data_IF_209054077617
#
_entry.id   IF_209054077617
#
_cell.length_a   1.000
_cell.length_b   1.000
_cell.length_c   1.000
_cell.angle_alpha   90.00
_cell.angle_beta   90.00
_cell.angle_gamma   90.00
#
_symmetry.space_group_name_H-M   'P 1'
#
loop_
_entity.id
_entity.type
_entity.pdbx_description
1 polymer ?
#
# COMPACT_ATOMS: atom_id res chain seq x y z
N UNK A 1 -26.82 -9.96 -9.66
CA UNK A 1 -25.91 -9.61 -10.82
C UNK A 1 -25.82 -7.87 -10.83
N UNK A 2 -24.65 -7.58 -10.12
CA UNK A 2 -24.91 -5.55 -10.01
C UNK A 2 -23.83 -5.30 -10.53
N UNK A 3 -23.93 -4.98 -11.59
CA UNK A 3 -22.32 -5.00 -12.73
C UNK A 3 -22.11 -3.39 -12.70
N UNK A 4 -23.02 -2.60 -11.59
CA UNK A 4 -22.86 -0.66 -11.21
C UNK A 4 -21.78 -0.57 -10.41
N UNK A 5 -21.01 -1.98 -9.63
CA UNK A 5 -20.17 -1.39 -8.78
C UNK A 5 -18.75 -1.26 -9.74
N UNK A 6 -18.75 -2.17 -10.33
CA UNK A 6 -17.35 -1.93 -11.17
C UNK A 6 -16.87 -0.81 -12.39
N UNK A 7 -18.13 -0.35 -12.30
CA UNK A 7 -17.95 1.21 -13.19
C UNK A 7 -17.84 2.13 -12.49
N UNK A 8 -18.58 2.41 -11.30
CA UNK A 8 -18.49 3.32 -10.46
C UNK A 8 -16.72 3.44 -9.68
N UNK A 9 -16.29 2.01 -9.33
CA UNK A 9 -14.98 2.28 -9.06
C UNK A 9 -13.91 2.76 -9.66
N UNK A 10 -14.21 2.45 -11.44
CA UNK A 10 -13.35 3.37 -12.32
C UNK A 10 -13.54 4.26 -12.46
N UNK A 11 -14.97 5.04 -12.63
CA UNK A 11 -15.21 6.80 -12.57
C UNK A 11 -14.65 7.50 -11.19
N UNK A 12 -14.43 7.26 -10.27
CA UNK A 12 -13.94 8.06 -9.08
C UNK A 12 -11.93 7.86 -9.59
N UNK A 13 -11.76 6.41 -9.53
CA UNK A 13 -10.05 6.53 -10.10
C UNK A 13 -9.55 7.76 -10.68
N UNK A 14 -10.61 7.68 -12.71
CA UNK A 14 -10.35 8.75 -12.88
C UNK A 14 -10.15 9.95 -12.87
N UNK A 15 -11.13 10.48 -11.77
CA UNK A 15 -11.67 11.77 -11.60
C UNK A 15 -9.98 11.90 -11.03
N UNK A 16 -9.65 11.49 -9.66
CA UNK A 16 -8.36 11.98 -8.97
C UNK A 16 -7.41 11.93 -9.57
N UNK A 17 -6.79 11.33 -10.63
CA UNK A 17 -6.20 11.25 -11.82
C UNK A 17 -6.01 12.48 -12.43
N UNK A 18 -7.12 12.87 -12.55
CA UNK A 18 -7.15 14.35 -13.27
C UNK A 18 -6.80 15.13 -12.95
N UNK A 19 -6.74 15.66 -11.55
CA UNK A 19 -6.39 16.91 -11.16
C UNK A 19 -5.00 16.79 -10.49
N UNK A 20 -4.29 15.67 -10.73
CA UNK A 20 -2.94 16.05 -11.02
C UNK A 20 -2.21 16.07 -11.82
N UNK A 21 -2.91 15.65 -13.29
CA UNK A 21 -2.28 15.37 -14.34
C UNK A 21 -1.90 16.44 -15.21
N UNK A 22 -1.66 17.60 -14.89
CA UNK A 22 -1.20 19.12 -15.54
C UNK A 22 0.49 18.93 -15.63
N UNK A 23 1.19 18.21 -15.29
CA UNK A 23 2.47 17.60 -15.62
C UNK A 23 2.29 16.32 -16.36
N UNK A 24 3.43 16.64 -17.82
CA UNK A 24 3.75 15.38 -18.45
C UNK A 24 3.50 14.50 -18.50
N UNK A 25 2.41 14.02 -19.22
CA UNK A 25 2.15 12.38 -19.56
C UNK A 25 3.40 11.79 -20.61
N UNK A 26 4.72 11.56 -19.93
CA UNK A 26 6.09 10.90 -20.65
C UNK A 26 5.49 9.70 -20.70
N UNK A 27 5.23 8.75 -21.51
CA UNK A 27 5.13 7.54 -22.28
C UNK A 27 6.51 7.45 -22.72
N UNK A 28 7.24 7.29 -21.48
CA UNK A 28 8.66 6.67 -21.12
C UNK A 28 8.39 4.76 -21.06
N UNK A 29 9.53 4.97 -21.75
CA UNK A 29 9.23 2.89 -22.76
C UNK A 29 10.24 1.83 -21.52
N UNK A 30 9.69 0.61 -21.84
CA UNK A 30 10.16 -0.49 -21.11
C UNK A 30 11.49 -0.24 -21.01
N UNK A 31 12.50 0.15 -19.82
CA UNK A 31 13.86 -0.13 -19.42
C UNK A 31 13.94 -1.43 -18.81
N UNK A 32 14.35 -2.12 -19.50
CA UNK A 32 15.29 -3.67 -19.22
C UNK A 32 17.10 -3.00 -19.36
N UNK A 33 17.28 -2.37 -18.44
CA UNK A 33 18.73 -2.80 -18.40
C UNK A 33 19.55 -2.68 -16.73
N UNK A 34 20.37 -3.64 -16.76
CA UNK A 34 20.91 -3.74 -15.11
C UNK A 34 21.38 -2.48 -14.89
N UNK A 35 21.68 -1.82 -13.49
CA UNK A 35 21.81 -0.82 -13.12
C UNK A 35 23.81 -0.74 -13.25
N UNK A 36 24.52 -0.06 -13.10
CA UNK A 36 26.14 0.02 -13.48
C UNK A 36 26.74 -0.35 -12.47
N UNK A 37 25.68 -1.12 -11.11
CA UNK A 37 26.48 -1.77 -10.29
C UNK A 37 26.17 -3.35 -10.23
N UNK A 38 25.40 -3.95 -11.67
CA UNK A 38 25.44 -5.18 -12.04
C UNK A 38 23.78 -5.98 -11.16
N UNK A 39 23.26 -5.12 -10.54
CA UNK A 39 22.04 -5.53 -10.18
C UNK A 39 20.74 -5.09 -11.22
N UNK A 40 19.61 -6.11 -11.43
CA UNK A 40 18.87 -5.60 -11.90
C UNK A 40 17.61 -4.25 -11.94
N UNK A 41 17.96 -3.76 -12.79
CA UNK A 41 16.76 -2.78 -13.50
C UNK A 41 15.49 -2.95 -12.39
N UNK A 42 14.77 -2.90 -11.49
CA UNK A 42 13.79 -2.89 -11.24
C UNK A 42 12.83 -1.59 -12.22
N UNK A 43 11.99 -2.49 -12.68
CA UNK A 43 11.08 -1.99 -13.80
C UNK A 43 9.71 -1.13 -12.58
N UNK A 44 10.21 0.32 -12.98
CA UNK A 44 9.39 1.27 -12.06
C UNK A 44 8.13 1.30 -13.17
N UNK A 45 6.76 1.46 -12.02
CA UNK A 45 5.48 0.96 -12.71
C UNK A 45 4.99 2.26 -12.49
N UNK A 46 3.77 2.88 -13.37
CA UNK A 46 3.00 3.90 -13.28
C UNK A 46 2.02 3.68 -12.08
N UNK A 47 1.18 3.87 -11.38
CA UNK A 47 -0.39 3.81 -10.30
C UNK A 47 -1.24 3.18 -11.53
N UNK A 48 -1.10 3.57 -12.88
CA UNK A 48 -2.11 2.89 -13.76
C UNK A 48 -2.23 1.74 -13.63
N UNK A 49 -0.39 1.42 -14.46
CA UNK A 49 -0.30 -0.33 -14.44
C UNK A 49 -0.42 -1.62 -12.80
N UNK A 50 -0.15 -0.47 -12.29
CA UNK A 50 -0.07 -1.18 -10.92
C UNK A 50 -1.39 -1.28 -10.68
N UNK A 51 -2.47 -0.63 -11.29
CA UNK A 51 -4.10 -0.98 -10.89
C UNK A 51 -4.48 -2.20 -11.79
N UNK A 52 -3.85 -2.04 -13.13
CA UNK A 52 -4.46 -3.02 -14.05
C UNK A 52 -3.60 -4.54 -13.54
N UNK A 53 -2.50 -4.74 -13.05
CA UNK A 53 -1.75 -6.23 -12.43
C UNK A 53 -2.67 -6.54 -11.30
N UNK A 54 -3.40 -5.77 -10.20
CA UNK A 54 -4.07 -5.94 -9.35
C UNK A 54 -5.64 -5.99 -10.03
N UNK A 55 -5.96 -5.76 -10.67
CA UNK A 55 -7.14 -6.31 -11.29
C UNK A 55 -7.54 -7.51 -11.84
N UNK A 56 -6.01 -8.02 -12.45
CA UNK A 56 -5.92 -9.46 -12.69
C UNK A 56 -5.72 -10.13 -11.28
N UNK A 57 -5.05 -10.10 -10.88
CA UNK A 57 -4.82 -10.38 -9.13
C UNK A 57 -5.81 -11.12 -8.52
N UNK A 58 -7.06 -10.09 -8.78
CA UNK A 58 -8.33 -9.98 -8.63
C UNK A 58 -9.16 -11.14 -9.27
N UNK A 59 -9.16 -11.76 -10.06
CA UNK A 59 -9.52 -12.77 -10.40
C UNK A 59 -10.34 -13.74 -9.54
N UNK A 60 -11.32 -13.82 -9.37
CA UNK A 60 -12.21 -14.48 -8.47
C UNK A 60 -12.90 -14.00 -7.26
N UNK A 61 -12.89 -12.55 -7.61
CA UNK A 61 -13.39 -11.44 -6.07
C UNK A 61 -12.47 -11.61 -5.07
N UNK A 62 -11.78 -11.71 -5.14
CA UNK A 62 -10.15 -11.62 -4.10
C UNK A 62 -10.48 -9.98 -3.61
N UNK A 63 -10.25 -9.94 -2.60
CA UNK A 63 -10.31 -8.65 -1.49
C UNK A 63 -8.96 -7.84 -1.61
N UNK A 64 -8.26 -6.91 -1.47
CA UNK A 64 -6.91 -6.51 -1.58
C UNK A 64 -6.98 -5.82 0.01
N UNK A 65 -6.18 -6.39 0.82
CA UNK A 65 -6.12 -6.06 2.88
C UNK A 65 -4.59 -5.24 2.78
N UNK A 66 -4.80 -3.87 2.86
CA UNK A 66 -3.90 -3.37 3.00
C UNK A 66 -3.17 -3.25 3.87
N UNK A 67 -2.33 -3.66 4.58
CA UNK A 67 -1.16 -3.33 5.91
C UNK A 67 -0.65 -1.77 5.88
N UNK A 68 -0.48 -1.09 6.37
CA UNK A 68 0.44 0.48 7.13
C UNK A 68 0.21 0.52 8.64
N UNK A 69 1.90 1.17 8.68
CA UNK A 69 2.11 1.05 10.40
C UNK A 69 3.81 1.25 10.15
N UNK A 70 4.38 1.28 11.22
CA UNK A 70 6.09 1.45 11.58
C UNK A 70 6.69 0.68 10.45
N UNK A 71 7.52 0.49 9.98
CA UNK A 71 8.63 -0.27 9.28
C UNK A 71 9.94 -0.25 9.77
N UNK A 72 11.03 0.89 9.51
CA UNK A 72 12.05 0.75 10.23
C UNK A 72 12.09 1.09 11.53
N UNK A 73 11.08 1.98 11.93
CA UNK A 73 11.04 2.04 13.45
C UNK A 73 10.80 0.69 14.31
N UNK A 74 9.62 -0.32 13.83
CA UNK A 74 10.03 -1.08 14.29
C UNK A 74 8.57 -1.34 15.57
N UNK A 75 8.21 -2.12 16.38
CA UNK A 75 7.34 -2.45 17.32
C UNK A 75 8.44 -2.89 18.34
N UNK A 76 7.65 -2.53 19.84
CA UNK A 76 8.04 -2.96 21.22
C UNK A 76 7.93 -4.29 20.95
N UNK A 77 6.53 -4.74 20.65
CA UNK A 77 5.98 -6.36 20.81
C UNK A 77 5.76 -6.40 19.12
N UNK A 78 6.73 -7.26 18.75
CA UNK A 78 5.60 -7.80 17.56
C UNK A 78 5.01 -8.54 17.44
N UNK A 79 5.10 -9.46 18.70
CA UNK A 79 3.92 -11.04 18.69
C UNK A 79 2.92 -9.96 18.88
N UNK A 80 3.12 -8.98 19.62
CA UNK A 80 1.33 -8.55 19.94
C UNK A 80 0.87 -7.33 18.21
N UNK A 81 1.32 -6.98 17.77
CA UNK A 81 0.95 -6.34 16.57
C UNK A 81 1.08 -7.78 15.87
N UNK A 82 1.70 -8.65 15.64
CA UNK A 82 0.94 -9.59 15.14
C UNK A 82 0.05 -10.65 14.54
N UNK A 83 -0.18 -10.18 16.73
CA UNK A 83 -1.88 -11.20 16.91
C UNK A 83 -2.70 -9.88 16.56
N UNK A 84 -3.01 -8.88 16.90
CA UNK A 84 -3.47 -7.94 15.83
C UNK A 84 -3.52 -7.74 14.63
N UNK A 85 -3.02 -8.32 13.64
CA UNK A 85 -3.17 -8.08 12.36
C UNK A 85 -3.71 -9.45 11.61
N UNK A 86 -3.30 -10.56 12.83
CA UNK A 86 -3.99 -12.08 12.18
C UNK A 86 -5.64 -11.94 12.57
N UNK A 87 -5.67 -11.26 14.04
CA UNK A 87 -7.32 -10.75 14.07
C UNK A 87 -7.87 -9.96 12.89
N UNK A 88 -7.20 -8.93 12.49
CA UNK A 88 -8.11 -8.71 11.13
C UNK A 88 -7.63 -9.07 10.03
N UNK A 89 -6.93 -10.24 9.59
CA UNK A 89 -6.41 -11.63 8.49
C UNK A 89 -7.87 -12.45 8.88
N UNK A 90 -8.31 -12.67 10.30
CA UNK A 90 -9.44 -14.35 10.23
C UNK A 90 -10.62 -14.16 9.24
N UNK A 91 -11.09 -13.30 9.26
CA UNK A 91 -12.53 -13.60 8.28
C UNK A 91 -12.44 -13.55 7.19
N UNK A 92 -10.98 -13.71 6.33
CA UNK A 92 -10.45 -13.88 5.43
C UNK A 92 -10.06 -15.00 4.78
N UNK A 93 -9.67 -15.61 5.92
CA UNK A 93 -8.83 -17.05 6.38
C UNK A 93 -9.21 -18.09 5.33
N UNK A 94 -10.39 -18.53 5.93
CA UNK A 94 -11.23 -19.67 5.23
C UNK A 94 -11.23 -19.91 3.99
N UNK A 95 -11.62 -18.52 2.97
CA UNK A 95 -11.79 -18.82 1.66
C UNK A 95 -10.44 -19.28 1.33
N UNK A 96 -9.35 -17.90 1.60
CA UNK A 96 -7.99 -17.11 1.48
C UNK A 96 -8.80 -16.32 0.19
N UNK A 97 -9.64 -15.45 0.46
CA UNK A 97 -10.49 -14.78 -0.41
C UNK A 97 -9.98 -12.94 -0.35
N UNK A 98 -8.51 -12.92 0.19
CA UNK A 98 -7.77 -11.69 -0.06
C UNK A 98 -6.66 -11.63 -0.75
N UNK A 99 -5.95 -10.90 -1.49
CA UNK A 99 -4.44 -10.36 -1.24
C UNK A 99 -4.01 -9.39 -0.20
N UNK A 100 -3.19 -9.58 0.81
CA UNK A 100 -2.42 -9.15 1.36
C UNK A 100 -1.46 -8.16 0.73
N UNK A 101 -1.40 -6.51 0.95
CA UNK A 101 -0.84 -5.71 0.16
C UNK A 101 -0.18 -4.50 1.53
N UNK A 102 1.59 -4.82 1.73
CA UNK A 102 2.42 -3.52 2.69
C UNK A 102 3.22 -2.90 1.34
N UNK A 103 3.97 -1.63 2.18
CA UNK A 103 4.87 -1.12 1.73
C UNK A 103 6.19 -1.79 1.58
N UNK A 104 6.09 -3.07 0.87
CA UNK A 104 7.68 -4.30 0.98
C UNK A 104 8.47 -4.40 2.04
N UNK A 105 8.59 -3.23 2.70
CA UNK A 105 9.60 -3.57 3.99
C UNK A 105 9.47 -5.20 4.54
N UNK A 106 10.46 -5.66 5.10
CA UNK A 106 10.49 -6.61 5.66
C UNK A 106 10.70 -6.67 7.22
N UNK A 107 10.17 -5.54 7.52
CA UNK A 107 10.77 -5.18 9.21
C UNK A 107 9.36 -4.47 9.27
N UNK A 108 9.22 -4.46 10.89
CA UNK A 108 8.32 -3.78 11.99
C UNK A 108 6.53 -4.01 10.50
N UNK A 109 5.96 -2.92 10.25
CA UNK A 109 4.62 -3.83 9.59
C UNK A 109 4.80 -4.60 8.58
N UNK A 110 5.85 -5.14 8.04
CA UNK A 110 6.41 -5.99 6.96
C UNK A 110 6.59 -7.45 7.70
N UNK A 111 6.45 -7.37 9.08
CA UNK A 111 6.19 -8.87 9.42
C UNK A 111 5.04 -9.82 9.18
N UNK A 112 4.27 -8.81 9.16
CA UNK A 112 2.60 -9.30 8.43
C UNK A 112 3.14 -10.15 7.30
N UNK A 113 3.96 -9.84 6.35
CA UNK A 113 3.65 -10.93 5.31
C UNK A 113 3.89 -12.17 5.26
N UNK A 114 5.01 -12.58 6.79
CA UNK A 114 5.33 -13.95 6.88
C UNK A 114 3.98 -14.59 7.53
N UNK A 115 3.38 -13.92 8.72
CA UNK A 115 2.07 -14.26 8.80
C UNK A 115 1.27 -14.82 7.96
N UNK A 116 1.16 -13.52 6.59
CA UNK A 116 -0.13 -13.31 5.64
C UNK A 116 0.12 -14.92 5.18
N UNK A 117 1.49 -15.44 4.43
CA UNK A 117 2.17 -16.68 3.91
C UNK A 117 1.65 -17.44 4.69
N UNK A 118 1.95 -17.67 5.97
CA UNK A 118 1.74 -19.14 6.82
C UNK A 118 -0.19 -19.31 7.05
N UNK A 119 -0.47 -18.15 6.75
CA UNK A 119 -2.41 -18.08 6.79
C UNK A 119 -2.84 -18.55 5.38
N UNK A 120 -1.48 -18.74 4.37
CA UNK A 120 -1.62 -18.78 2.64
C UNK A 120 -2.72 -17.89 2.14
N UNK A 121 -2.13 -16.53 2.22
CA UNK A 121 -2.45 -15.48 1.49
C UNK A 121 -1.53 -15.60 0.44
N UNK A 122 -2.05 -14.72 -0.43
CA UNK A 122 -0.88 -14.29 -1.53
C UNK A 122 -0.78 -12.77 -0.99
N UNK A 123 0.34 -12.37 -0.97
CA UNK A 123 1.08 -11.11 -0.87
C UNK A 123 1.59 -10.33 -1.64
N UNK A 124 1.70 -8.87 -2.11
CA UNK A 124 1.98 -7.75 -2.77
C UNK A 124 2.47 -6.45 -2.00
N UNK A 125 3.73 -6.31 -2.42
CA UNK A 125 4.37 -5.09 -1.73
C UNK A 125 4.58 -3.91 -3.35
N UNK A 126 3.93 -3.05 -2.55
CA UNK A 126 3.76 -1.14 -3.56
C UNK A 126 5.01 -0.49 -2.64
N UNK A 127 6.17 -0.21 -3.15
CA UNK A 127 7.37 0.90 -2.35
C UNK A 127 8.07 1.39 -3.86
N UNK A 128 8.17 2.80 -3.16
CA UNK A 128 8.82 3.93 -3.91
C UNK A 128 9.98 2.67 -4.90
N UNK A 129 10.73 3.37 -5.60
CA UNK A 129 12.01 3.03 -6.02
C UNK A 129 13.16 3.36 -5.47
N UNK A 130 13.15 4.72 -4.67
CA UNK A 130 14.37 5.05 -3.56
C UNK A 130 14.63 4.21 -2.80
N UNK A 131 13.38 3.24 -1.99
CA UNK A 131 14.00 2.26 -1.32
C UNK A 131 15.32 1.01 -1.81
N UNK A 132 14.95 1.34 -2.99
CA UNK A 132 16.18 0.27 -3.54
C UNK A 132 16.00 -1.00 -3.83
N UNK A 133 16.85 -1.65 -3.88
CA UNK A 133 17.23 -3.28 -4.01
C UNK A 133 17.64 -4.03 -2.69
N UNK A 134 16.44 -3.82 -2.13
CA UNK A 134 16.57 -4.33 -0.85
C UNK A 134 15.78 -5.96 -0.97
N UNK A 135 16.52 -7.05 -0.64
CA UNK A 135 15.09 -8.39 -0.50
C UNK A 135 13.91 -7.77 0.33
N UNK A 136 12.58 -8.14 -0.73
CA UNK A 136 11.41 -8.15 -0.41
C UNK A 136 10.51 -9.18 0.08
N UNK A 137 9.64 -9.32 1.28
CA UNK A 137 9.06 -10.35 1.36
C UNK A 137 7.87 -10.60 0.91
N UNK A 138 6.98 -9.74 0.12
CA UNK A 138 6.29 -9.99 -0.70
C UNK A 138 6.39 -10.91 -1.98
N UNK A 139 5.28 -11.55 -2.23
CA UNK A 139 5.88 -12.37 -3.36
C UNK A 139 5.72 -11.74 -5.10
N UNK A 140 5.08 -10.76 -4.95
CA UNK A 140 4.70 -9.80 -5.92
C UNK A 140 5.25 -8.12 -5.74
N UNK A 141 6.42 -7.66 -5.90
CA UNK A 141 6.93 -6.17 -5.49
C UNK A 141 6.82 -5.37 -6.38
N UNK A 142 5.54 -4.28 -6.24
CA UNK A 142 5.47 -3.03 -7.60
C UNK A 142 6.28 -1.92 -7.08
N UNK A 143 6.81 -1.27 -7.97
CA UNK A 143 7.96 -0.01 -7.70
C UNK A 143 7.58 1.18 -8.39
N UNK A 144 7.31 2.29 -7.19
CA UNK A 144 6.80 3.75 -8.32
C UNK A 144 8.05 4.26 -8.59
N UNK A 145 8.25 5.83 -9.01
CA UNK A 145 8.94 6.88 -8.73
C UNK A 145 8.19 7.26 -7.80
N UNK A 146 9.22 8.78 -7.47
CA UNK A 146 9.05 9.46 -6.64
C UNK A 146 9.06 9.21 -5.18
N UNK A 147 8.65 10.22 -3.83
CA UNK A 147 9.80 9.83 -2.53
C UNK A 147 9.08 8.80 -2.20
N UNK A 148 9.20 8.85 -0.87
CA UNK A 148 8.65 7.70 0.32
C UNK A 148 7.40 7.23 0.48
N UNK A 149 6.50 8.50 0.16
CA UNK A 149 5.34 8.40 0.44
C UNK A 149 4.76 9.86 1.12
N UNK A 150 3.10 9.66 0.97
CA UNK A 150 2.77 10.52 1.88
C UNK A 150 2.40 11.95 0.55
N UNK A 151 2.48 13.18 0.93
CA UNK A 151 2.14 14.22 -0.08
C UNK A 151 3.72 14.53 -0.67
N UNK A 152 3.02 14.17 -2.70
CA UNK A 152 4.09 14.81 -3.34
C UNK A 152 4.66 16.39 -3.32
N UNK A 153 3.66 17.35 -2.81
CA UNK A 153 3.55 18.62 -3.17
C UNK A 153 3.35 19.25 -1.67
N UNK A 154 3.85 20.37 -1.55
CA UNK A 154 3.78 21.53 -0.05
C UNK A 154 2.19 21.44 0.13
N UNK A 155 1.52 22.07 -0.99
CA UNK A 155 -0.38 22.71 -1.16
C UNK A 155 -1.23 21.21 -0.84
N UNK A 156 -0.25 19.68 -0.66
CA UNK A 156 -1.39 18.82 0.19
C UNK A 156 -2.35 18.10 -0.99
N UNK A 157 -2.43 18.95 -2.74
CA UNK A 157 -3.41 18.25 -3.16
C UNK A 157 -2.77 17.21 -4.08
N UNK A 158 -1.56 16.21 -3.95
CA UNK A 158 -1.29 15.42 -5.02
C UNK A 158 -0.50 14.69 -3.58
N UNK A 159 -0.99 12.89 -3.65
CA UNK A 159 -0.09 12.16 -3.42
C UNK A 159 1.03 11.62 -3.69
N UNK A 160 2.13 11.12 -3.69
CA UNK A 160 3.35 10.14 -3.97
C UNK A 160 2.97 9.28 -4.70
N UNK A 161 3.30 8.77 -5.81
CA UNK A 161 2.79 7.78 -6.10
C UNK A 161 2.76 6.24 -6.10
N UNK A 162 3.65 5.91 -4.70
CA UNK A 162 3.46 5.08 -4.01
C UNK A 162 2.20 4.89 -2.68
N UNK A 163 1.45 6.07 -2.13
CA UNK A 163 0.71 5.99 -1.16
C UNK A 163 -0.63 6.15 -2.39
N UNK A 164 0.23 6.64 -3.32
CA UNK A 164 -1.44 6.93 -4.31
C UNK A 164 -2.00 5.00 -4.56
N UNK A 165 -1.10 4.39 -5.27
CA UNK A 165 -1.25 3.14 -5.47
C UNK A 165 -1.28 2.32 -4.16
N UNK A 166 -0.60 2.38 -3.37
CA UNK A 166 -1.29 1.86 -2.08
C UNK A 166 -2.88 1.87 -1.91
N UNK A 167 -2.83 3.51 -1.61
CA UNK A 167 -4.49 3.53 -1.50
C UNK A 167 -5.85 3.03 -2.64
N UNK A 168 -5.10 3.30 -3.66
CA UNK A 168 -6.40 2.70 -4.96
C UNK A 168 -6.13 1.78 -5.17
N UNK A 169 -5.27 0.70 -4.87
CA UNK A 169 -5.60 -0.79 -4.92
C UNK A 169 -7.05 -1.59 -3.43
N UNK A 170 -6.76 -0.59 -3.08
CA UNK A 170 -7.16 -0.92 -1.55
C UNK A 170 -8.69 -1.62 -1.73
N UNK A 171 -9.45 -2.48 -1.28
CA UNK A 171 -10.51 -2.51 -0.57
C UNK A 171 -10.60 -2.19 1.15
N UNK A 172 -9.85 -2.56 1.39
CA UNK A 172 -9.86 -1.81 3.13
C UNK A 172 -7.76 -2.16 3.72
N UNK A 173 -7.88 -0.88 4.70
CA UNK A 173 -6.56 -0.16 4.56
C UNK A 173 -6.58 -0.91 6.59
N UNK A 174 -5.65 -1.36 6.88
CA UNK A 174 -5.27 -1.58 8.42
C UNK A 174 -4.32 -0.95 8.81
N UNK A 175 -4.28 -0.36 9.84
CA UNK A 175 -3.32 0.46 10.36
C UNK A 175 -2.89 0.11 11.88
N UNK A 176 -1.57 0.02 12.35
CA UNK A 176 -1.04 -0.94 13.18
C UNK A 176 -0.07 0.26 13.51
N UNK A 177 -0.41 1.88 14.31
CA UNK A 177 0.57 2.83 14.69
C UNK A 177 1.09 3.29 13.05
N UNK A 178 1.81 3.74 12.81
CA UNK A 178 2.02 4.56 12.00
C UNK A 178 3.18 6.14 12.22
N UNK A 179 3.61 6.66 11.00
CA UNK A 179 3.71 8.23 11.05
C UNK A 179 3.04 9.04 10.33
N UNK A 180 3.81 10.36 9.84
CA UNK A 180 3.28 11.04 9.16
C UNK A 180 2.49 10.17 7.76
N UNK A 181 3.46 9.91 6.90
CA UNK A 181 3.00 9.00 5.71
C UNK A 181 1.33 8.11 5.96
N UNK A 182 1.56 7.94 7.09
CA UNK A 182 0.20 6.48 7.55
C UNK A 182 -0.74 7.31 7.50
N UNK A 183 -0.53 9.04 8.28
CA UNK A 183 -1.47 9.76 8.66
C UNK A 183 -2.30 10.70 7.33
N UNK A 184 -1.46 10.30 6.68
CA UNK A 184 -1.41 11.00 5.05
C UNK A 184 -2.49 9.99 4.53
N UNK A 185 -1.97 8.66 4.26
CA UNK A 185 -2.46 7.26 3.81
C UNK A 185 -3.95 7.54 4.31
N UNK A 186 -4.40 7.42 5.73
CA UNK A 186 -5.67 6.77 6.13
C UNK A 186 -6.59 8.41 5.65
N UNK A 187 -5.75 9.44 5.99
CA UNK A 187 -7.29 10.74 5.53
C UNK A 187 -7.61 10.51 4.23
N UNK A 188 -6.56 10.23 3.44
CA UNK A 188 -6.96 10.28 2.02
C UNK A 188 -7.91 9.01 1.56
N UNK A 189 -7.45 7.72 2.00
CA UNK A 189 -8.18 6.88 1.95
C UNK A 189 -9.62 6.93 3.01
N UNK A 190 -9.89 7.19 3.31
CA UNK A 190 -11.22 7.80 4.40
C UNK A 190 -12.03 9.01 3.50
N UNK A 191 -11.34 10.01 2.89
CA UNK A 191 -12.19 10.75 1.74
C UNK A 191 -12.68 9.72 0.55
N UNK A 192 -11.87 8.96 0.11
CA UNK A 192 -12.87 7.86 -0.60
C UNK A 192 -13.17 7.50 -0.58
N UNK A 193 -13.40 6.68 0.94
CA UNK A 193 -14.80 6.00 0.89
C UNK A 193 -13.98 4.58 1.32
N UNK A 194 -12.51 4.52 1.97
CA UNK A 194 -12.34 2.64 1.46
C UNK A 194 -12.20 2.78 2.78
N UNK A 195 -12.66 1.75 3.66
CA UNK A 195 -12.90 1.20 4.80
C UNK A 195 -11.56 1.42 5.41
N UNK A 196 -11.32 2.14 6.85
CA UNK A 196 -10.10 2.00 7.49
C UNK A 196 -10.32 1.77 8.74
N UNK A 197 -8.92 0.75 9.06
CA UNK A 197 -9.47 0.08 11.05
C UNK A 197 -7.85 0.56 11.17
N UNK A 198 -8.44 1.35 12.30
CA UNK A 198 -6.96 1.85 13.42
C UNK A 198 -6.67 1.45 15.03
N UNK A 199 -5.70 0.60 15.06
CA UNK A 199 -5.18 -0.36 15.68
C UNK A 199 -3.97 0.40 16.38
N UNK A 200 -4.24 0.81 17.87
CA UNK A 200 -2.73 1.30 18.81
C UNK A 200 -1.55 0.81 18.52
N UNK A 201 -0.74 1.38 17.83
CA UNK A 201 0.88 0.47 17.83
C UNK A 201 1.78 0.81 19.06
N UNK A 202 2.46 0.29 19.06
CA UNK A 202 3.15 0.80 20.14
C UNK A 202 4.23 1.02 19.99
N UNK A 203 4.78 2.05 19.39
CA UNK A 203 5.86 2.61 18.66
C UNK A 203 6.63 2.96 20.16
N UNK A 204 7.95 3.38 19.65
CA UNK A 204 8.94 3.79 20.27
C UNK A 204 8.85 5.70 20.55
N UNK A 205 8.16 6.51 19.59
CA UNK A 205 7.95 7.65 20.80
C UNK A 205 6.63 7.90 21.26
N UNK A 206 6.60 9.09 22.01
CA UNK A 206 5.55 10.09 22.44
C UNK A 206 5.16 10.97 21.66
N UNK A 207 4.34 10.41 20.81
CA UNK A 207 3.69 11.51 19.79
C UNK A 207 2.45 11.11 19.72
N UNK A 208 1.52 10.55 20.94
CA UNK A 208 0.04 10.34 20.29
C UNK A 208 -0.86 11.66 19.30
N UNK A 209 -0.32 12.30 18.64
CA UNK A 209 -1.28 12.81 17.59
C UNK A 209 -1.25 11.46 16.34
N UNK A 210 -1.04 10.78 16.76
CA UNK A 210 -1.17 9.00 15.85
C UNK A 210 -2.76 8.67 15.90
N UNK A 211 -3.41 8.73 14.85
CA UNK A 211 -4.71 8.11 14.45
C UNK A 211 -6.35 9.38 15.30
N UNK A 212 -5.87 10.76 15.36
CA UNK A 212 -7.20 11.05 15.56
C UNK A 212 -7.75 11.76 14.27
N UNK A 213 -8.80 11.51 14.12
CA UNK A 213 -9.81 12.15 12.92
C UNK A 213 -9.55 13.67 12.97
N UNK A 214 -8.75 14.21 11.76
CA UNK A 214 -8.98 16.19 11.69
C UNK A 214 -8.20 16.77 12.67
N UNK A 215 -6.98 16.26 12.32
CA UNK A 215 -5.68 17.64 12.96
C UNK A 215 -5.08 17.77 11.49
#
# INVERSE_FOLDING_TARGET
MDSSRGLQLFLIVATALFNCALGDFDNDSDVSDVNSDGRPLVRIRTVSEILVEFSKLREGYKKVITFTGYSGKGYKNTTKMLTLAKKSLDPYSEKKDAVVNIGATKVGIGAVYTLAKQMGFQTTGIVSAIAGNGPFESDITFFTKGGWGGWANDNQSCLEDASEAMIAVSDKIIAIGGGKIVAVELAEAEKRGIPVERIKGDGTEPDDEDLAPGA
#
